data_IF_188556972516
#
_entry.id   IF_188556972516
#
_cell.length_a   1.000
_cell.length_b   1.000
_cell.length_c   1.000
_cell.angle_alpha   90.00
_cell.angle_beta   90.00
_cell.angle_gamma   90.00
#
_symmetry.space_group_name_H-M   'P 1'
#
loop_
_entity.id
_entity.type
_entity.pdbx_description
1 polymer ?
#
# COMPACT_ATOMS: atom_id res chain seq x y z
N UNK A 1 23.33 -2.20 -1.79
CA UNK A 1 22.86 -1.38 -0.89
C UNK A 1 21.79 -1.95 0.28
N UNK A 2 21.71 -1.83 1.61
CA UNK A 2 20.19 -2.73 2.08
C UNK A 2 19.63 -1.34 2.63
N UNK A 3 18.67 -1.95 2.87
CA UNK A 3 17.26 -1.05 2.68
C UNK A 3 16.62 -2.06 4.22
N UNK A 4 15.71 -1.40 4.96
CA UNK A 4 15.17 -1.77 6.10
C UNK A 4 13.59 -0.95 6.08
N UNK A 5 12.77 -2.05 5.31
CA UNK A 5 11.14 -1.47 4.94
C UNK A 5 9.89 -1.77 5.62
N UNK A 6 9.15 -1.69 5.24
CA UNK A 6 7.60 -2.28 6.39
C UNK A 6 7.68 -3.76 6.16
N UNK A 7 8.38 -4.45 5.04
CA UNK A 7 8.20 -5.67 5.08
C UNK A 7 10.01 -6.12 5.29
N UNK A 8 10.78 -5.30 6.22
CA UNK A 8 11.82 -6.38 6.03
C UNK A 8 12.57 -5.48 5.91
N UNK A 9 14.18 -6.46 5.58
CA UNK A 9 15.42 -5.81 4.65
C UNK A 9 15.18 -6.30 3.84
N UNK A 10 15.53 -5.75 2.88
CA UNK A 10 15.53 -5.56 1.26
C UNK A 10 17.33 -5.18 0.92
N UNK A 11 17.93 -5.87 0.06
CA UNK A 11 19.20 -5.58 -1.01
C UNK A 11 18.76 -5.08 -2.30
N UNK A 12 19.07 -4.02 -2.54
CA UNK A 12 19.44 -3.00 -3.81
C UNK A 12 20.64 -3.21 -4.40
N UNK A 13 20.07 -3.42 -5.43
CA UNK A 13 21.59 -3.31 -6.52
C UNK A 13 20.87 -2.56 -7.99
N UNK A 14 21.63 -1.47 -8.19
CA UNK A 14 21.62 -0.82 -9.45
C UNK A 14 22.13 -1.83 -10.23
N UNK A 15 21.38 -1.70 -11.71
CA UNK A 15 21.50 -1.78 -13.15
C UNK A 15 21.85 -0.64 -13.78
N UNK A 16 23.26 -0.77 -14.30
CA UNK A 16 23.39 0.73 -14.94
C UNK A 16 23.24 0.61 -16.45
N UNK A 17 23.23 -0.97 -17.08
CA UNK A 17 22.19 -1.26 -18.36
C UNK A 17 20.80 -1.56 -18.83
N UNK A 18 20.13 -1.45 -17.09
CA UNK A 18 18.57 -1.86 -16.98
C UNK A 18 18.18 -0.29 -17.46
N UNK A 19 16.72 -0.38 -17.93
CA UNK A 19 15.74 1.02 -18.19
C UNK A 19 14.96 1.03 -16.30
N UNK A 20 14.77 2.45 -16.40
CA UNK A 20 14.57 2.46 -14.96
C UNK A 20 12.57 2.37 -14.71
N UNK A 21 12.92 1.30 -13.79
CA UNK A 21 11.38 1.06 -13.81
C UNK A 21 10.58 2.43 -12.88
N UNK A 22 8.63 2.49 -13.35
CA UNK A 22 8.24 3.41 -12.59
C UNK A 22 8.67 3.41 -10.72
N UNK A 23 8.42 1.61 -10.61
CA UNK A 23 8.86 1.34 -9.09
C UNK A 23 9.74 1.17 -8.48
N UNK A 24 10.90 1.32 -9.46
CA UNK A 24 12.38 0.65 -8.79
C UNK A 24 12.79 1.27 -7.83
N UNK A 25 12.18 2.57 -7.46
CA UNK A 25 12.39 3.45 -6.17
C UNK A 25 11.58 3.35 -4.91
N UNK A 26 10.57 2.13 -5.05
CA UNK A 26 9.32 2.32 -3.75
C UNK A 26 10.42 1.60 -2.87
N UNK A 27 11.40 0.63 -2.80
CA UNK A 27 11.92 0.05 -1.74
C UNK A 27 12.33 1.13 -0.46
N UNK A 28 12.86 2.59 -1.23
CA UNK A 28 13.53 3.83 -0.22
C UNK A 28 12.34 4.84 0.08
N UNK A 29 11.40 4.60 -0.48
CA UNK A 29 9.97 5.26 -0.18
C UNK A 29 9.03 4.09 0.86
N UNK A 30 9.05 2.99 0.88
CA UNK A 30 8.85 1.85 1.89
C UNK A 30 9.81 2.40 3.19
N UNK A 31 10.68 2.26 3.34
CA UNK A 31 12.17 2.50 4.12
C UNK A 31 11.82 4.10 4.95
N UNK A 32 11.37 4.78 4.21
CA UNK A 32 10.76 6.01 4.73
C UNK A 32 9.82 5.97 5.36
N UNK A 33 8.71 5.48 5.03
CA UNK A 33 7.13 4.98 5.28
C UNK A 33 7.45 3.83 7.00
N UNK A 34 8.37 3.58 6.81
CA UNK A 34 8.71 2.54 8.04
C UNK A 34 9.68 3.64 9.28
N UNK A 35 10.42 3.80 8.80
CA UNK A 35 11.26 5.45 9.62
C UNK A 35 10.37 6.07 10.44
N UNK A 36 9.28 6.88 9.43
CA UNK A 36 8.25 7.68 9.84
C UNK A 36 6.95 7.51 10.64
N UNK A 37 6.75 5.87 10.54
CA UNK A 37 5.51 5.30 10.89
C UNK A 37 4.37 5.76 10.84
N UNK A 38 4.68 6.14 9.48
CA UNK A 38 3.00 7.03 8.96
C UNK A 38 2.30 6.17 8.11
N UNK A 39 2.69 4.90 7.81
CA UNK A 39 2.03 4.12 7.28
C UNK A 39 1.63 3.10 8.15
N UNK A 40 1.87 2.58 8.89
CA UNK A 40 1.59 1.73 10.57
C UNK A 40 -0.02 2.48 10.90
N UNK A 41 0.25 3.68 11.63
CA UNK A 41 -0.41 4.51 11.99
C UNK A 41 -2.04 4.40 11.48
N UNK A 42 -1.51 4.75 10.15
CA UNK A 42 -2.83 5.38 9.02
C UNK A 42 -3.86 4.19 8.64
N UNK A 43 -2.61 2.32 8.71
CA UNK A 43 -3.23 0.87 8.45
C UNK A 43 -4.23 0.72 9.89
N UNK A 44 -3.50 0.93 10.76
CA UNK A 44 -4.23 0.50 12.43
C UNK A 44 -5.21 1.38 12.64
N UNK A 45 -5.46 2.91 12.43
CA UNK A 45 -7.01 3.68 12.13
C UNK A 45 -7.85 3.54 10.95
N UNK A 46 -7.22 2.49 10.10
CA UNK A 46 -8.11 2.19 8.99
C UNK A 46 -9.67 1.69 9.80
N UNK A 47 -10.94 2.20 9.31
CA UNK A 47 -12.29 1.88 9.69
C UNK A 47 -12.88 0.51 9.56
N UNK A 48 -12.27 -0.15 8.16
CA UNK A 48 -12.17 -1.22 7.64
C UNK A 48 -12.42 -2.32 8.56
N UNK A 49 -13.65 -2.78 8.63
CA UNK A 49 -14.35 -4.34 9.82
C UNK A 49 -14.62 -5.24 8.65
N UNK A 50 -14.29 -6.10 9.09
CA UNK A 50 -14.77 -7.63 8.11
C UNK A 50 -14.46 -9.19 9.44
N UNK A 51 -15.71 -9.70 8.89
CA UNK A 51 -15.95 -10.67 9.78
C UNK A 51 -15.97 -11.97 9.40
N UNK A 52 -15.20 -12.21 8.16
CA UNK A 52 -14.86 -13.56 7.49
C UNK A 52 -13.08 -13.49 7.41
N UNK A 53 -13.08 -14.51 7.80
CA UNK A 53 -11.80 -15.51 7.90
C UNK A 53 -10.85 -15.12 6.79
N UNK A 54 -12.19 -15.16 4.59
CA UNK A 54 -11.32 -14.81 3.82
C UNK A 54 -11.30 -13.49 3.36
N UNK A 55 -11.45 -12.54 4.28
CA UNK A 55 -11.17 -10.80 3.92
C UNK A 55 -10.03 -10.56 4.22
N UNK A 56 -9.35 -10.04 3.24
CA UNK A 56 -7.80 -9.21 2.76
C UNK A 56 -7.55 -8.86 4.32
N UNK A 57 -6.49 -8.75 4.83
CA UNK A 57 -5.91 -7.54 5.47
C UNK A 57 -6.48 -6.09 4.66
N UNK A 58 -5.95 -5.35 6.14
CA UNK A 58 -6.16 -3.76 6.08
C UNK A 58 -5.09 -3.47 5.11
N UNK A 59 -3.79 -3.86 5.47
CA UNK A 59 -2.86 -3.08 5.34
C UNK A 59 -2.61 -4.04 3.16
N UNK A 60 -2.55 -4.96 3.20
CA UNK A 60 -3.42 -5.61 1.35
C UNK A 60 -4.46 -4.08 1.28
N UNK A 61 -5.40 -4.35 1.74
CA UNK A 61 -6.17 -3.22 1.10
C UNK A 61 -5.87 -1.92 1.25
N UNK A 62 -5.12 -1.21 1.46
CA UNK A 62 -4.31 0.23 1.62
C UNK A 62 -3.30 0.20 1.31
N UNK A 63 -2.57 -1.19 0.96
CA UNK A 63 -0.98 -0.58 0.22
C UNK A 63 -1.82 -1.19 -0.98
N UNK A 64 -2.28 -1.92 -1.55
CA UNK A 64 -2.93 -1.89 -2.74
C UNK A 64 -3.35 -0.90 -3.53
N UNK A 65 -3.95 0.57 -2.59
CA UNK A 65 -4.25 1.64 -2.84
C UNK A 65 -3.24 2.66 -3.19
N UNK A 66 -2.12 2.28 -2.28
CA UNK A 66 -0.98 3.51 -2.25
C UNK A 66 -0.49 2.86 -3.41
N UNK A 67 0.01 1.67 -4.24
CA UNK A 67 0.31 1.12 -5.28
C UNK A 67 0.06 1.69 -6.83
N UNK A 68 -1.48 1.42 -6.41
CA UNK A 68 -2.24 2.10 -7.43
C UNK A 68 -1.89 3.76 -8.00
N UNK A 69 -2.02 4.56 -6.81
CA UNK A 69 -2.12 5.87 -6.52
C UNK A 69 0.02 6.21 -7.14
N UNK A 70 0.78 5.74 -6.47
CA UNK A 70 2.13 6.18 -6.96
C UNK A 70 2.52 5.19 -8.44
N UNK A 71 1.60 4.08 -9.16
CA UNK A 71 1.75 3.69 -10.37
C UNK A 71 0.77 4.75 -11.43
N UNK A 72 0.55 5.87 -10.65
CA UNK A 72 -0.41 6.97 -11.58
C UNK A 72 -1.83 6.59 -12.06
N UNK A 73 -2.17 5.73 -11.56
CA UNK A 73 -3.65 4.86 -12.10
C UNK A 73 -4.66 5.46 -11.18
N UNK A 74 -6.03 6.40 -12.48
CA UNK A 74 -6.76 7.14 -11.99
C UNK A 74 -8.18 6.40 -11.94
N UNK A 75 -8.07 5.11 -12.20
CA UNK A 75 -9.26 4.07 -12.51
C UNK A 75 -9.14 2.96 -11.61
N UNK A 76 -10.14 2.12 -10.81
CA UNK A 76 -10.21 0.94 -10.22
C UNK A 76 -9.53 -0.36 -11.12
N UNK A 77 -10.19 -0.18 -12.04
CA UNK A 77 -9.81 -0.90 -13.67
C UNK A 77 -8.60 -1.40 -13.58
N UNK A 78 -7.55 -0.42 -13.26
CA UNK A 78 -5.56 -0.44 -13.80
C UNK A 78 -5.53 -1.10 -12.71
N UNK A 79 -5.92 -1.35 -11.26
CA UNK A 79 -5.11 -1.94 -10.29
C UNK A 79 -4.68 -3.74 -10.86
N UNK A 80 -5.38 -4.20 -11.51
CA UNK A 80 -5.32 -5.50 -11.59
C UNK A 80 -3.81 -5.70 -12.63
N UNK A 81 -2.76 -4.68 -13.03
CA UNK A 81 -1.92 -4.37 -13.65
C UNK A 81 -0.59 -4.80 -12.56
N UNK A 82 -1.14 -4.60 -10.90
CA UNK A 82 -0.33 -4.88 -9.89
C UNK A 82 0.04 -6.13 -9.22
N UNK A 83 -1.59 -6.93 -9.77
CA UNK A 83 -1.34 -8.18 -9.24
C UNK A 83 -0.26 -8.79 -8.78
N UNK A 84 1.02 -9.18 -10.12
CA UNK A 84 1.90 -10.12 -9.56
C UNK A 84 3.03 -9.33 -9.12
N UNK A 85 3.26 -8.00 -8.45
CA UNK A 85 3.96 -7.20 -7.95
C UNK A 85 4.50 -7.26 -6.59
N UNK A 86 4.85 -9.10 -6.37
CA UNK A 86 5.04 -9.37 -5.16
C UNK A 86 6.26 -8.66 -4.05
N UNK A 87 7.65 -7.95 -5.10
CA UNK A 87 8.43 -7.49 -4.75
C UNK A 87 7.95 -6.04 -4.07
N UNK A 88 7.00 -5.01 -4.71
CA UNK A 88 6.09 -3.85 -4.15
C UNK A 88 5.32 -4.35 -2.93
N UNK A 89 4.71 -5.18 -2.74
CA UNK A 89 4.01 -6.01 -2.00
C UNK A 89 4.76 -6.11 -0.64
N UNK A 90 5.87 -6.90 -0.88
CA UNK A 90 6.71 -7.01 0.17
C UNK A 90 6.89 -6.02 0.73
N UNK A 91 8.01 -4.88 0.18
CA UNK A 91 8.03 -3.53 0.41
C UNK A 91 7.42 -3.02 1.51
N UNK A 92 6.31 -2.93 1.39
CA UNK A 92 5.56 -2.62 2.10
C UNK A 92 4.40 -3.33 3.35
N UNK A 93 4.92 -4.34 3.31
CA UNK A 93 5.06 -5.61 4.54
C UNK A 93 3.15 -6.31 4.09
N UNK A 94 3.11 -6.06 2.84
CA UNK A 94 1.64 -6.70 2.78
C UNK A 94 2.07 -8.46 2.43
N UNK A 95 0.76 -9.01 2.65
CA UNK A 95 0.97 -10.66 2.19
C UNK A 95 0.47 -10.41 0.70
N UNK A 96 -0.21 -9.71 -0.06
CA UNK A 96 -0.42 -9.62 -1.45
C UNK A 96 -1.20 -8.51 -2.01
N UNK A 97 -1.02 -7.86 -3.11
CA UNK A 97 -1.91 -7.07 -4.08
C UNK A 97 -3.14 -7.85 -3.82
N UNK A 98 -4.15 -6.67 -3.44
CA UNK A 98 -5.91 -7.44 -3.25
C UNK A 98 -6.04 -6.96 -5.19
N UNK A 99 -7.28 -7.76 -5.56
CA UNK A 99 -8.18 -7.47 -7.04
C UNK A 99 -8.42 -6.18 -6.78
N UNK A 100 -8.79 -6.03 -8.33
CA UNK A 100 -10.20 -4.38 -7.97
C UNK A 100 -11.14 -4.16 -7.35
N UNK A 101 -12.02 -5.65 -7.78
CA UNK A 101 -13.35 -5.62 -6.82
C UNK A 101 -12.58 -5.86 -5.72
N UNK A 102 -12.20 -6.32 -4.60
CA UNK A 102 -11.71 -6.19 -3.60
C UNK A 102 -11.31 -5.05 -2.55
N UNK A 103 -10.75 -4.53 -3.40
CA UNK A 103 -10.13 -3.16 -3.00
C UNK A 103 -11.20 -2.41 -3.03
N UNK A 104 -12.40 -2.32 -4.37
CA UNK A 104 -13.47 -1.21 -4.51
C UNK A 104 -14.71 -1.30 -3.33
N UNK A 105 -14.68 -2.83 -2.95
CA UNK A 105 -15.66 -3.63 -1.89
C UNK A 105 -15.04 -3.34 -0.79
N UNK A 106 -14.03 -3.26 -0.14
CA UNK A 106 -13.30 -2.66 1.03
C UNK A 106 -13.47 -1.26 1.22
N UNK A 107 -13.29 -0.31 0.53
CA UNK A 107 -13.70 1.37 0.33
C UNK A 107 -15.07 1.40 0.40
N UNK A 108 -15.91 0.76 -0.19
CA UNK A 108 -17.20 0.75 -0.36
C UNK A 108 -17.94 0.06 1.14
N UNK A 109 -17.64 -0.29 2.17
CA UNK A 109 -17.39 -0.90 3.26
C UNK A 109 -17.73 0.43 4.17
N UNK A 110 -16.90 1.33 3.88
CA UNK A 110 -16.74 2.35 5.17
C UNK A 110 -17.93 3.62 4.72
N UNK A 111 -17.98 3.77 6.25
CA UNK A 111 -19.54 5.02 5.88
C UNK A 111 -18.71 6.22 5.74
N UNK A 112 -19.43 7.19 5.49
CA UNK A 112 -18.56 8.20 5.22
C UNK A 112 -18.18 9.66 6.97
N UNK A 113 -19.08 9.24 7.78
CA UNK A 113 -18.53 9.54 9.48
C UNK A 113 -17.15 8.93 9.63
N UNK A 114 -17.24 7.33 9.11
CA UNK A 114 -15.67 6.82 9.75
C UNK A 114 -14.83 7.09 8.66
N UNK A 115 -14.99 7.28 7.47
CA UNK A 115 -13.52 7.84 6.77
C UNK A 115 -13.32 9.36 6.91
N UNK A 116 -14.60 10.02 7.44
CA UNK A 116 -13.77 11.42 7.56
C UNK A 116 -13.48 11.42 8.95
N UNK A 117 -13.66 10.52 9.58
CA UNK A 117 -12.83 10.33 11.50
C UNK A 117 -11.57 9.99 11.33
N UNK A 118 -11.17 9.14 10.36
CA UNK A 118 -10.00 8.58 9.58
C UNK A 118 -8.83 9.61 9.09
N UNK A 119 -9.31 9.72 7.68
CA UNK A 119 -8.46 10.46 6.59
C UNK A 119 -8.46 12.00 7.14
N UNK A 120 -9.39 13.08 8.20
CA UNK A 120 -8.73 14.16 8.20
C UNK A 120 -8.23 14.44 9.39
N UNK A 121 -7.69 13.99 10.02
CA UNK A 121 -6.46 14.20 11.26
C UNK A 121 -5.03 13.21 9.97
N UNK A 122 -5.19 12.57 9.32
CA UNK A 122 -4.21 11.93 8.40
C UNK A 122 -3.56 12.91 7.22
N UNK A 123 -4.23 14.37 7.25
CA UNK A 123 -4.55 15.25 6.47
C UNK A 123 -4.13 16.77 7.13
N UNK A 124 -4.58 16.59 8.26
CA UNK A 124 -4.40 18.16 9.33
C UNK A 124 -3.27 18.15 10.59
N UNK A 125 -2.98 17.03 10.89
CA UNK A 125 -2.27 16.73 12.01
C UNK A 125 -0.50 17.35 11.25
N UNK A 126 -0.08 18.38 10.17
CA UNK A 126 0.76 18.63 9.46
C UNK A 126 1.50 19.38 10.68
#
# INVERSE_FOLDING_TARGET
MVVDTLGGRMHVRWDEGAAATPNGQLVFFAEFLAAAGVFDRWVEAFPLAYTSPNAPGKRDVLGTLVLAILAGHKRYAHVTALRGDAVAAQALGMSKVVSEDALRRALQRIDEPSSEAWLRPALLDS
#
